data_IF_580801330399
#
_entry.id   IF_580801330399
#
_cell.length_a   1.000
_cell.length_b   1.000
_cell.length_c   1.000
_cell.angle_alpha   90.00
_cell.angle_beta   90.00
_cell.angle_gamma   90.00
#
_symmetry.space_group_name_H-M   'P 1'
#
loop_
_entity.id
_entity.type
_entity.pdbx_description
1 polymer ?
#
# COMPACT_ATOMS: atom_id res chain seq x y z
N UNK A 1 48.83 9.15 3.71
CA UNK A 1 48.49 8.74 3.22
C UNK A 1 47.83 7.55 3.43
N UNK A 2 46.78 6.60 4.17
CA UNK A 2 46.48 5.60 4.72
C UNK A 2 45.73 4.89 3.17
N UNK A 3 46.04 3.90 2.85
CA UNK A 3 45.61 2.73 2.12
C UNK A 3 44.97 2.08 2.70
N UNK A 4 43.59 2.96 2.48
CA UNK A 4 42.59 2.23 2.89
C UNK A 4 41.86 0.73 2.80
N UNK A 5 41.90 -0.16 3.73
CA UNK A 5 41.27 -1.45 3.36
C UNK A 5 39.79 -1.53 2.73
N UNK A 6 39.97 -2.25 1.55
CA UNK A 6 38.74 -2.36 1.10
C UNK A 6 38.26 -3.83 1.28
N UNK A 7 36.95 -3.70 1.83
CA UNK A 7 36.39 -5.38 1.99
C UNK A 7 36.01 -5.84 1.09
N UNK A 8 36.19 -7.16 0.81
CA UNK A 8 35.03 -7.69 -0.27
C UNK A 8 34.34 -8.66 0.37
N UNK A 9 32.83 -8.34 0.01
CA UNK A 9 32.12 -9.88 0.80
C UNK A 9 31.97 -10.91 -0.39
N UNK A 10 32.31 -12.28 0.12
CA UNK A 10 31.64 -13.66 -0.84
C UNK A 10 30.55 -14.18 -0.33
N UNK A 11 29.60 -14.27 -1.08
CA UNK A 11 28.24 -15.11 -0.80
C UNK A 11 28.87 -16.67 -1.11
N UNK A 12 28.98 -17.85 -0.03
CA UNK A 12 29.37 -19.56 -0.68
C UNK A 12 28.34 -19.83 0.18
N UNK A 13 27.67 -20.50 -0.90
CA UNK A 13 26.58 -21.53 -0.40
C UNK A 13 27.24 -22.84 0.11
N UNK A 14 28.09 -23.84 1.43
CA UNK A 14 28.47 -24.23 1.40
C UNK A 14 27.82 -25.89 1.09
N UNK A 15 26.47 -26.10 1.02
CA UNK A 15 25.92 -27.21 0.94
C UNK A 15 25.81 -27.95 -0.85
N UNK A 16 25.65 -26.87 -1.85
CA UNK A 16 25.32 -27.15 -2.91
C UNK A 16 26.85 -26.17 -3.84
N UNK A 17 27.98 -25.89 -3.18
CA UNK A 17 29.00 -25.45 -3.36
C UNK A 17 28.81 -24.41 -4.32
N UNK A 18 27.64 -22.78 -4.05
CA UNK A 18 27.46 -22.30 -5.20
C UNK A 18 28.47 -20.76 -4.56
N UNK A 19 29.38 -20.48 -5.94
CA UNK A 19 30.06 -19.31 -5.41
C UNK A 19 28.79 -18.28 -6.15
N UNK A 20 28.76 -17.23 -5.46
CA UNK A 20 28.30 -15.92 -6.57
C UNK A 20 29.65 -15.51 -7.22
N UNK A 21 30.54 -15.06 -6.63
CA UNK A 21 31.85 -14.92 -7.68
C UNK A 21 32.75 -15.64 -8.67
N UNK A 22 32.09 -16.62 -8.63
CA UNK A 22 33.02 -17.60 -9.99
C UNK A 22 32.33 -16.74 -11.24
N UNK A 23 33.58 -16.16 -11.80
CA UNK A 23 33.13 -15.33 -13.33
C UNK A 23 32.38 -15.71 -14.22
N UNK A 24 31.54 -17.11 -14.30
CA UNK A 24 30.63 -16.83 -14.76
C UNK A 24 29.44 -17.61 -13.77
N UNK A 25 29.70 -18.70 -13.71
CA UNK A 25 28.63 -19.61 -12.75
C UNK A 25 27.86 -18.83 -11.76
N UNK A 26 28.45 -17.94 -11.35
CA UNK A 26 28.11 -16.80 -10.39
C UNK A 26 26.77 -16.06 -10.76
N UNK A 27 27.24 -15.42 -11.73
CA UNK A 27 26.90 -14.69 -12.98
C UNK A 27 25.24 -14.85 -13.33
N UNK A 28 25.40 -16.25 -13.86
CA UNK A 28 24.55 -17.11 -14.43
C UNK A 28 23.37 -17.30 -13.29
N UNK A 29 23.50 -17.82 -11.96
CA UNK A 29 23.62 -18.40 -10.89
C UNK A 29 21.95 -16.71 -10.01
N UNK A 30 23.36 -15.65 -10.22
CA UNK A 30 22.56 -14.53 -9.85
C UNK A 30 21.02 -14.21 -11.09
N UNK A 31 21.32 -14.14 -11.89
CA UNK A 31 20.54 -13.35 -12.86
C UNK A 31 19.29 -14.68 -12.93
N UNK A 32 19.46 -16.05 -12.82
CA UNK A 32 18.60 -17.22 -12.60
C UNK A 32 17.68 -16.52 -11.86
N UNK A 33 18.23 -16.35 -10.31
CA UNK A 33 17.57 -16.17 -8.74
C UNK A 33 16.86 -14.78 -8.83
N UNK A 34 17.59 -13.69 -9.77
CA UNK A 34 16.89 -12.20 -10.40
C UNK A 34 15.33 -12.50 -10.87
N UNK A 35 15.67 -13.23 -11.97
CA UNK A 35 14.72 -14.06 -12.75
C UNK A 35 13.09 -14.92 -12.09
N UNK A 36 13.42 -15.72 -11.17
CA UNK A 36 12.45 -16.80 -10.30
C UNK A 36 11.86 -15.30 -9.22
N UNK A 37 12.60 -15.04 -8.81
CA UNK A 37 12.12 -14.07 -7.47
C UNK A 37 11.20 -13.00 -8.10
N UNK A 38 11.68 -12.47 -9.33
CA UNK A 38 10.75 -11.33 -10.18
C UNK A 38 9.40 -12.62 -10.81
N UNK A 39 9.68 -13.54 -10.97
CA UNK A 39 8.29 -14.72 -11.29
C UNK A 39 7.63 -14.83 -10.32
N UNK A 40 8.24 -15.21 -8.78
CA UNK A 40 7.11 -15.61 -7.85
C UNK A 40 6.50 -14.11 -7.46
N UNK A 41 6.81 -13.30 -7.24
CA UNK A 41 6.36 -11.96 -7.37
C UNK A 41 5.00 -11.93 -8.03
N UNK A 42 5.52 -11.35 -9.45
CA UNK A 42 3.90 -11.76 -10.54
C UNK A 42 2.95 -12.47 -10.61
N UNK A 43 3.57 -14.28 -10.12
CA UNK A 43 2.51 -14.92 -9.79
C UNK A 43 1.04 -14.41 -8.59
N UNK A 44 2.20 -13.88 -7.09
CA UNK A 44 1.55 -13.70 -6.18
C UNK A 44 0.68 -12.47 -6.52
N UNK A 45 1.17 -11.71 -7.02
CA UNK A 45 -0.08 -10.34 -7.58
C UNK A 45 -0.74 -10.84 -8.31
N UNK A 46 -0.20 -11.54 -9.68
CA UNK A 46 -2.38 -12.32 -10.22
C UNK A 46 -3.13 -13.03 -9.80
N UNK A 47 -2.23 -13.59 -8.44
CA UNK A 47 -4.29 -14.20 -7.59
C UNK A 47 -4.54 -13.52 -7.04
N UNK A 48 -3.88 -12.32 -6.47
CA UNK A 48 -4.19 -11.19 -5.58
C UNK A 48 -5.08 -10.37 -6.78
N UNK A 49 -5.16 -10.15 -7.55
CA UNK A 49 -5.95 -9.56 -8.65
C UNK A 49 -6.80 -10.60 -8.80
N UNK A 50 -7.12 -11.62 -9.61
CA UNK A 50 -7.95 -12.69 -9.28
C UNK A 50 -8.86 -12.80 -8.09
N UNK A 51 -8.22 -12.80 -7.08
CA UNK A 51 -8.95 -12.85 -5.90
C UNK A 51 -9.73 -11.61 -5.86
N UNK A 52 -9.26 -10.32 -5.88
CA UNK A 52 -10.47 -9.31 -5.59
C UNK A 52 -10.80 -9.07 -6.70
N UNK A 53 -10.72 -9.63 -7.98
CA UNK A 53 -12.13 -9.15 -8.89
C UNK A 53 -12.90 -9.86 -8.77
N UNK A 54 -12.85 -11.24 -8.25
CA UNK A 54 -13.80 -12.31 -7.32
C UNK A 54 -14.76 -11.72 -6.96
N UNK A 55 -14.12 -10.86 -5.77
CA UNK A 55 -14.50 -10.99 -4.48
C UNK A 55 -15.43 -9.70 -4.71
N UNK A 56 -15.33 -8.65 -5.93
CA UNK A 56 -16.06 -7.57 -6.53
C UNK A 56 -17.03 -7.67 -7.55
N UNK A 57 -17.19 -9.07 -8.07
CA UNK A 57 -18.18 -9.48 -8.78
C UNK A 57 -18.82 -9.87 -7.60
N UNK A 58 -18.80 -10.62 -6.41
CA UNK A 58 -19.66 -11.02 -5.55
C UNK A 58 -19.78 -9.58 -4.93
N UNK A 59 -19.79 -8.42 -5.00
CA UNK A 59 -20.62 -7.13 -4.68
C UNK A 59 -19.64 -6.73 -3.67
N UNK A 60 -18.40 -7.28 -2.91
CA UNK A 60 -17.42 -6.60 -2.46
C UNK A 60 -17.12 -5.40 -2.75
N UNK A 61 -17.46 -4.28 -1.84
CA UNK A 61 -16.78 -3.09 -1.93
C UNK A 61 -15.43 -2.89 -1.20
N UNK A 62 -14.37 -2.86 -1.74
CA UNK A 62 -12.86 -3.02 -0.81
C UNK A 62 -12.69 -1.30 -0.31
N UNK A 63 -11.13 -1.26 -0.03
CA UNK A 63 -11.21 -0.24 0.65
C UNK A 63 -11.75 0.44 1.97
N UNK A 64 -11.54 1.48 2.56
CA UNK A 64 -10.94 2.09 3.76
C UNK A 64 -12.92 2.22 3.97
N UNK A 65 -13.78 1.90 4.90
CA UNK A 65 -15.09 2.00 5.16
C UNK A 65 -14.92 3.81 5.79
N UNK A 66 -16.14 4.11 4.82
CA UNK A 66 -16.72 6.16 4.91
C UNK A 66 -16.10 6.04 6.72
N UNK A 67 -16.04 6.87 6.97
CA UNK A 67 -16.04 7.56 8.53
C UNK A 67 -17.53 8.16 8.88
N UNK A 68 -18.15 8.59 7.97
CA UNK A 68 -19.42 8.84 8.01
C UNK A 68 -20.46 8.61 7.08
N UNK A 69 -21.77 7.89 8.31
CA UNK A 69 -22.83 7.28 6.90
C UNK A 69 -23.90 8.35 6.17
N UNK A 70 -24.33 7.87 5.57
CA UNK A 70 -25.38 9.05 4.48
C UNK A 70 -26.27 9.82 4.95
N UNK A 71 -26.51 9.08 6.65
CA UNK A 71 -27.26 10.02 7.77
C UNK A 71 -26.64 11.03 8.36
N UNK A 72 -25.36 10.31 8.58
CA UNK A 72 -25.29 11.94 9.12
C UNK A 72 -24.56 12.65 8.07
N UNK A 73 -24.36 12.58 7.02
CA UNK A 73 -23.93 13.59 5.64
C UNK A 73 -25.28 14.46 5.94
N UNK A 74 -26.06 13.79 5.38
CA UNK A 74 -27.70 14.80 5.56
C UNK A 74 -27.63 15.60 6.62
N UNK A 75 -27.46 15.08 7.91
CA UNK A 75 -27.30 16.02 9.48
C UNK A 75 -26.11 16.81 9.11
N UNK A 76 -25.14 16.73 8.79
CA UNK A 76 -23.72 17.68 8.87
C UNK A 76 -24.68 19.22 7.44
N UNK A 77 -25.37 18.40 6.74
CA UNK A 77 -25.59 19.88 5.89
C UNK A 77 -26.86 20.64 6.18
N UNK A 78 -27.72 19.68 7.19
CA UNK A 78 -28.87 20.35 8.24
C UNK A 78 -27.98 21.62 9.23
N UNK A 79 -27.24 20.61 9.76
CA UNK A 79 -26.13 21.54 10.96
C UNK A 79 -25.32 23.02 10.25
N UNK A 80 -24.84 22.44 8.95
CA UNK A 80 -24.25 23.40 8.44
C UNK A 80 -25.21 24.84 8.03
N UNK A 81 -26.61 24.35 7.23
CA UNK A 81 -27.27 25.51 7.04
C UNK A 81 -27.64 26.31 8.04
N UNK A 82 -27.28 26.17 9.33
CA UNK A 82 -27.48 27.30 10.43
C UNK A 82 -26.16 28.14 10.48
N UNK A 83 -26.41 29.81 10.42
CA UNK A 83 -25.69 30.46 10.28
C UNK A 83 -24.57 30.37 11.61
N UNK A 84 -25.17 30.41 12.66
CA UNK A 84 -24.54 29.93 13.86
C UNK A 84 -23.51 28.52 14.33
N UNK A 85 -23.93 27.76 13.39
CA UNK A 85 -23.22 26.47 13.32
C UNK A 85 -21.38 26.78 12.83
N UNK A 86 -20.31 26.54 13.70
CA UNK A 86 -19.07 26.32 12.88
C UNK A 86 -18.69 25.04 12.12
N UNK A 87 -18.33 24.99 10.81
CA UNK A 87 -17.39 23.52 10.67
C UNK A 87 -16.71 23.05 11.70
N UNK A 88 -15.52 23.45 12.79
CA UNK A 88 -15.40 22.99 13.68
C UNK A 88 -16.08 22.60 14.82
N UNK A 89 -17.21 23.30 14.98
CA UNK A 89 -18.35 22.51 16.22
C UNK A 89 -18.55 21.51 15.37
N UNK A 90 -19.47 21.19 14.17
CA UNK A 90 -19.76 20.01 13.46
C UNK A 90 -18.68 18.83 13.47
N UNK A 91 -17.32 19.55 13.16
CA UNK A 91 -16.39 18.51 13.23
C UNK A 91 -16.04 17.16 14.34
N UNK A 92 -16.17 18.63 15.65
CA UNK A 92 -16.17 17.98 16.71
C UNK A 92 -17.31 16.82 17.13
N UNK A 93 -18.42 17.48 17.13
CA UNK A 93 -19.48 16.71 17.32
C UNK A 93 -19.55 15.30 16.75
N UNK A 94 -19.30 15.02 15.02
CA UNK A 94 -19.04 14.17 14.14
C UNK A 94 -17.62 12.99 14.64
N UNK A 95 -16.84 13.54 15.25
CA UNK A 95 -15.42 13.12 15.82
C UNK A 95 -14.28 12.56 14.77
N UNK A 96 -14.84 13.57 13.81
CA UNK A 96 -14.13 13.50 12.29
C UNK A 96 -13.12 14.87 12.13
N UNK A 97 -11.90 15.11 11.23
CA UNK A 97 -11.26 15.99 10.89
C UNK A 97 -12.36 17.15 10.19
N UNK A 98 -11.73 18.20 10.46
CA UNK A 98 -12.96 19.33 9.46
C UNK A 98 -12.37 19.17 7.85
N UNK A 99 -11.47 18.29 7.45
CA UNK A 99 -10.97 18.27 6.46
C UNK A 99 -12.08 17.21 5.85
N UNK A 100 -12.30 16.17 6.97
CA UNK A 100 -13.51 15.18 6.58
C UNK A 100 -14.87 15.63 6.15
N UNK A 101 -14.94 16.87 6.97
CA UNK A 101 -16.76 17.72 6.65
C UNK A 101 -16.82 18.31 4.82
N UNK A 102 -15.61 18.92 5.44
CA UNK A 102 -15.22 19.27 3.97
C UNK A 102 -15.24 18.62 2.16
N UNK A 103 -14.57 17.96 2.12
CA UNK A 103 -14.73 16.43 2.02
C UNK A 103 -16.18 15.58 1.13
N UNK A 104 -17.03 16.07 2.36
CA UNK A 104 -18.07 15.41 1.85
C UNK A 104 -18.94 16.54 1.83
N UNK A 105 -18.88 17.79 2.04
CA UNK A 105 -19.79 19.22 1.36
C UNK A 105 -19.48 19.98 0.25
N UNK A 106 -18.30 19.74 0.02
CA UNK A 106 -17.55 20.19 -1.19
C UNK A 106 -18.12 19.67 -2.58
N UNK A 107 -17.87 18.37 -2.29
CA UNK A 107 -18.17 17.53 -3.65
C UNK A 107 -19.96 17.93 -3.99
N UNK A 108 -20.34 18.81 -4.22
CA UNK A 108 -21.29 19.15 -5.63
C UNK A 108 -21.19 18.91 -7.07
#
# INVERSE_FOLDING_TARGET
>A
MDSGIVWFFNFLYVKDRIDTNAPVIGEIYTHLMAIFSSFERNRNIERTRSGLAAARARGRVGGRKPSLSEEDVKQIRILLADPEMTVGAVAKRFNVSRMTIYRYTTKS
#
